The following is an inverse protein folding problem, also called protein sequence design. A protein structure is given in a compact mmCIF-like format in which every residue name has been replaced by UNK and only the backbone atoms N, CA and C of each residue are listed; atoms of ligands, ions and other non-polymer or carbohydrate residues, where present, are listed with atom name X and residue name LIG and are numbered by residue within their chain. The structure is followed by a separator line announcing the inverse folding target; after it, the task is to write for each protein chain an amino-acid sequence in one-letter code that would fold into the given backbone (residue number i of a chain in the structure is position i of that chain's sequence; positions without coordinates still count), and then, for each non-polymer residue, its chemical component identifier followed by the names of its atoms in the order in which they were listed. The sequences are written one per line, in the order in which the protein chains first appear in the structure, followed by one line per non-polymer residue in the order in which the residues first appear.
data_IF_603886302300
#
_entry.id   IF_603886302300
#
_cell.length_a   1.000
_cell.length_b   1.000
_cell.length_c   1.000
_cell.angle_alpha   90.00
_cell.angle_beta   90.00
_cell.angle_gamma   90.00
#
_symmetry.space_group_name_H-M   'P 1'
#
loop_
_entity.id
_entity.type
_entity.pdbx_description
1 polymer ?
#
# COMPACT_ATOMS: atom_id res chain seq x y z
N UNK A 1 -17.60 1.88 15.32
CA UNK A 1 -16.94 2.76 15.31
C UNK A 1 -17.32 3.97 14.21
N UNK A 2 -18.14 4.86 14.30
CA UNK A 2 -19.09 5.41 13.68
C UNK A 2 -17.69 6.71 13.50
N UNK A 3 -17.25 7.04 11.86
CA UNK A 3 -16.50 7.81 11.64
C UNK A 3 -16.70 9.35 12.33
N UNK A 4 -15.59 9.68 12.85
CA UNK A 4 -15.75 11.79 13.59
C UNK A 4 -16.47 12.33 12.12
N UNK A 5 -17.53 13.41 12.22
CA UNK A 5 -17.71 13.99 11.77
C UNK A 5 -17.77 15.65 11.85
N UNK A 6 -17.39 16.26 10.57
CA UNK A 6 -16.88 17.24 10.68
C UNK A 6 -18.13 18.47 10.03
N UNK A 7 -17.82 19.79 10.43
CA UNK A 7 -18.77 20.94 9.93
C UNK A 7 -18.31 21.64 8.75
N UNK A 8 -18.79 21.73 7.81
CA UNK A 8 -18.07 22.82 7.01
C UNK A 8 -17.56 24.27 7.65
N UNK A 9 -16.64 25.03 7.39
CA UNK A 9 -16.16 25.89 8.25
C UNK A 9 -17.15 26.91 8.05
N UNK A 10 -17.44 27.73 9.18
CA UNK A 10 -18.11 28.91 9.19
C UNK A 10 -16.61 30.20 8.89
N UNK A 11 -17.38 31.34 8.33
CA UNK A 11 -16.76 32.57 7.91
C UNK A 11 -16.74 33.47 8.87
N UNK A 12 -15.32 33.45 9.68
CA UNK A 12 -14.72 34.27 11.05
C UNK A 12 -15.50 36.06 10.47
N UNK A 13 -16.23 36.33 10.61
CA UNK A 13 -17.06 37.52 10.16
C UNK A 13 -16.42 38.38 11.59
N UNK A 14 -15.76 39.33 11.41
CA UNK A 14 -15.25 40.21 12.77
C UNK A 14 -14.27 40.40 13.46
N UNK A 15 -13.26 39.11 13.57
CA UNK A 15 -12.21 38.62 14.25
C UNK A 15 -10.77 39.05 13.33
N UNK A 16 -10.81 40.22 12.79
CA UNK A 16 -9.67 40.54 11.48
C UNK A 16 -9.81 40.11 10.22
N UNK A 17 -9.21 41.52 9.50
CA UNK A 17 -9.28 41.16 7.76
C UNK A 17 -8.82 40.02 7.73
N UNK A 18 -7.46 39.75 8.49
CA UNK A 18 -6.68 38.71 7.56
C UNK A 18 -7.40 37.31 8.14
N UNK A 19 -7.76 37.23 9.21
CA UNK A 19 -8.47 35.58 9.67
C UNK A 19 -9.68 35.67 8.89
N UNK A 20 -10.76 36.88 8.59
CA UNK A 20 -11.62 37.05 7.54
C UNK A 20 -11.51 36.36 6.55
N UNK A 21 -10.08 36.87 5.75
CA UNK A 21 -10.24 36.76 4.54
C UNK A 21 -9.63 34.54 4.23
N UNK A 22 -9.02 34.52 5.36
CA UNK A 22 -8.40 33.09 5.09
C UNK A 22 -9.77 31.89 5.18
N UNK A 23 -10.69 32.44 6.39
CA UNK A 23 -11.82 31.36 6.52
C UNK A 23 -12.75 31.30 5.56
N UNK A 24 -13.11 32.83 4.92
CA UNK A 24 -13.90 32.80 3.92
C UNK A 24 -13.00 31.96 2.22
N UNK A 25 -12.01 31.92 2.58
CA UNK A 25 -10.44 31.41 1.37
C UNK A 25 -11.29 29.78 1.68
N UNK A 26 -10.79 29.19 3.08
CA UNK A 26 -11.19 28.18 3.43
C UNK A 26 -12.42 27.75 2.96
N UNK A 27 -13.09 28.12 3.45
CA UNK A 27 -14.74 27.64 3.29
C UNK A 27 -15.19 27.52 1.48
N UNK A 28 -14.36 28.61 1.15
CA UNK A 28 -14.53 28.24 -0.52
C UNK A 28 -14.07 27.04 -1.33
N UNK A 29 -12.89 27.00 -0.72
CA UNK A 29 -11.97 25.76 -1.11
C UNK A 29 -12.58 24.44 -0.92
N UNK A 30 -13.37 24.49 0.67
CA UNK A 30 -14.15 23.34 0.92
C UNK A 30 -15.70 22.94 0.13
N UNK A 31 -15.82 23.86 -0.39
CA UNK A 31 -17.17 23.80 -1.04
C UNK A 31 -17.11 23.53 -2.96
N UNK A 32 -15.55 23.94 -2.96
CA UNK A 32 -14.99 23.42 -4.26
C UNK A 32 -14.80 21.79 -4.39
N UNK A 33 -13.92 21.50 -3.55
CA UNK A 33 -13.72 20.48 -3.32
C UNK A 33 -14.37 18.90 -3.05
N UNK A 34 -15.90 19.19 -2.91
CA UNK A 34 -17.20 18.59 -2.76
C UNK A 34 -17.62 18.58 -4.24
N UNK A 35 -17.31 19.68 -5.03
CA UNK A 35 -17.89 19.55 -6.73
C UNK A 35 -19.60 19.09 -7.03
N UNK A 36 -20.38 19.27 -5.42
CA UNK A 36 -21.38 19.75 -5.33
C UNK A 36 -22.28 20.60 -6.42
N UNK A 37 -21.96 21.28 -7.18
CA UNK A 37 -22.03 22.49 -7.77
C UNK A 37 -22.69 24.08 -6.50
N UNK A 38 -23.68 24.82 -7.06
CA UNK A 38 -23.71 25.88 -5.77
C UNK A 38 -24.35 25.74 -4.74
N UNK A 39 -24.05 25.36 -3.53
CA UNK A 39 -25.19 24.86 -2.51
C UNK A 39 -25.19 25.98 -1.64
N UNK A 40 -26.41 25.84 -1.45
CA UNK A 40 -27.48 27.18 -0.21
C UNK A 40 -26.14 27.15 1.11
N UNK A 41 -26.52 28.64 1.67
CA UNK A 41 -25.84 29.00 2.88
C UNK A 41 -26.38 28.06 3.97
N UNK A 42 -27.83 27.65 4.12
CA UNK A 42 -28.73 26.79 4.74
C UNK A 42 -28.10 24.75 4.94
N UNK A 43 -27.72 24.97 3.32
CA UNK A 43 -27.33 23.68 3.51
C UNK A 43 -26.07 23.23 3.92
N UNK A 44 -25.25 24.68 3.92
CA UNK A 44 -23.95 24.62 4.41
C UNK A 44 -23.38 24.30 5.60
N UNK A 45 -24.76 25.19 6.48
CA UNK A 45 -24.83 24.90 7.87
C UNK A 45 -24.84 23.45 8.51
N UNK A 46 -25.47 23.13 8.33
CA UNK A 46 -25.76 21.37 8.23
C UNK A 46 -25.23 20.32 7.81
N UNK A 47 -24.47 21.17 6.53
CA UNK A 47 -23.80 19.43 5.82
C UNK A 47 -22.59 19.07 6.95
N UNK A 48 -21.93 18.11 6.80
CA UNK A 48 -21.03 16.91 7.37
C UNK A 48 -20.11 16.16 6.69
N UNK A 49 -19.36 16.00 6.97
CA UNK A 49 -18.29 15.69 6.20
C UNK A 49 -17.52 14.74 7.21
N UNK A 50 -17.11 13.29 6.72
CA UNK A 50 -16.98 12.20 7.48
C UNK A 50 -15.36 12.40 7.65
N UNK A 51 -14.58 11.80 8.66
CA UNK A 51 -13.27 11.69 8.84
C UNK A 51 -12.45 11.37 7.58
N UNK A 52 -12.79 10.53 6.88
CA UNK A 52 -12.34 9.63 5.95
C UNK A 52 -12.55 10.35 4.65
N UNK A 53 -12.70 11.61 4.85
CA UNK A 53 -12.40 12.57 3.32
C UNK A 53 -11.22 12.98 3.78
N UNK A 54 -10.39 12.95 4.89
CA UNK A 54 -8.96 13.73 5.29
C UNK A 54 -8.27 12.52 5.22
N UNK A 55 -6.70 12.91 5.19
CA UNK A 55 -5.92 12.23 5.21
C UNK A 55 -5.43 11.48 6.85
N UNK A 56 -5.72 12.33 7.59
CA UNK A 56 -4.77 12.34 9.02
C UNK A 56 -6.46 12.15 9.77
N UNK A 57 -7.77 11.95 9.01
CA UNK A 57 -8.89 12.13 9.65
C UNK A 57 -9.68 13.33 10.45
N UNK A 58 -9.43 14.40 10.58
CA UNK A 58 -9.37 15.53 10.99
C UNK A 58 -8.88 16.72 10.04
N UNK A 59 -9.56 17.64 10.11
CA UNK A 59 -8.99 19.23 8.97
C UNK A 59 -8.19 19.55 9.70
N UNK A 60 -6.89 20.16 8.71
CA UNK A 60 -5.93 21.24 9.30
C UNK A 60 -6.23 22.61 10.23
N UNK A 61 -5.11 23.03 10.84
CA UNK A 61 -6.14 24.58 11.42
C UNK A 61 -5.99 25.49 10.40
N UNK A 62 -6.67 26.56 10.65
CA UNK A 62 -7.06 27.63 9.70
C UNK A 62 -5.77 27.90 8.70
N UNK A 63 -4.70 28.16 9.98
CA UNK A 63 -3.47 28.74 9.37
C UNK A 63 -2.98 28.55 8.09
N UNK A 64 -2.96 27.03 8.64
CA UNK A 64 -1.70 25.82 7.85
C UNK A 64 -2.43 25.29 6.44
N UNK A 65 -2.16 26.25 5.74
CA UNK A 65 -2.93 26.12 4.41
C UNK A 65 -2.34 25.46 3.31
N UNK A 66 -0.94 25.15 4.19
CA UNK A 66 -0.45 24.07 3.49
C UNK A 66 -0.11 22.46 3.78
N UNK A 67 -0.91 22.21 4.52
CA UNK A 67 -1.48 20.96 4.65
C UNK A 67 -2.27 20.33 3.55
N UNK A 68 -1.69 19.24 3.11
CA UNK A 68 -3.12 18.32 2.77
C UNK A 68 -4.66 18.14 3.24
N UNK A 69 -4.59 18.09 4.45
CA UNK A 69 -6.12 18.20 5.06
C UNK A 69 -6.56 19.79 5.35
N UNK A 70 -5.78 20.84 4.67
CA UNK A 70 -6.42 22.14 4.95
C UNK A 70 -7.73 21.48 4.54
N UNK A 71 -8.39 21.16 2.87
CA UNK A 71 -9.37 20.73 2.48
C UNK A 71 -9.70 19.33 2.68
N UNK A 72 -11.33 18.78 2.51
CA UNK A 72 -11.44 17.63 1.95
C UNK A 72 -10.77 17.11 0.60
N UNK A 73 -10.32 16.12 0.71
CA UNK A 73 -9.73 15.60 -0.80
C UNK A 73 -10.09 13.65 -1.25
N UNK A 74 -9.65 13.43 0.12
CA UNK A 74 -10.43 12.08 0.36
C UNK A 74 -11.49 11.21 -0.35
N UNK A 75 -11.70 10.39 -1.25
CA UNK A 75 -13.11 9.52 -1.17
C UNK A 75 -14.21 10.66 -1.70
N UNK A 76 -13.73 11.58 -2.55
CA UNK A 76 -15.01 12.91 -2.64
C UNK A 76 -15.69 12.65 -3.68
N UNK A 77 -15.65 11.18 -3.93
CA UNK A 77 -16.43 10.50 -5.28
C UNK A 77 -16.37 10.96 -6.53
N UNK A 78 -15.38 11.47 -6.92
CA UNK A 78 -15.19 11.59 -8.44
C UNK A 78 -13.76 11.24 -8.89
N UNK A 79 -14.29 10.01 -9.78
CA UNK A 79 -13.19 9.31 -10.51
C UNK A 79 -13.18 9.87 -11.94
N UNK A 80 -13.30 11.40 -12.59
CA UNK A 80 -12.88 11.90 -13.94
C UNK A 80 -11.45 11.76 -13.39
N UNK A 81 -10.50 11.18 -13.41
CA UNK A 81 -9.43 11.35 -13.66
C UNK A 81 -9.58 11.16 -15.29
N UNK A 82 -8.85 12.76 -15.88
CA UNK A 82 -8.91 13.42 -17.20
C UNK A 82 -7.96 12.30 -17.46
N UNK A 83 -7.91 11.68 -18.76
CA UNK A 83 -7.51 10.78 -20.13
C UNK A 83 -5.31 11.39 -19.52
N UNK A 84 -5.50 12.27 -19.38
CA UNK A 84 -4.12 12.95 -19.15
C UNK A 84 -3.18 12.85 -17.96
N UNK A 85 -4.35 13.10 -16.45
CA UNK A 85 -4.08 12.77 -15.34
C UNK A 85 -3.79 10.93 -14.95
N UNK A 86 -4.32 10.28 -15.70
CA UNK A 86 -4.49 9.03 -15.49
C UNK A 86 -2.80 8.17 -16.11
N UNK A 87 -2.54 8.64 -17.34
CA UNK A 87 -1.10 8.51 -18.43
C UNK A 87 0.46 9.20 -17.20
N UNK A 88 -0.50 10.67 -16.05
CA UNK A 88 0.74 11.42 -15.36
C UNK A 88 0.72 10.15 -14.05
N UNK A 89 -0.30 9.25 -13.93
CA UNK A 89 -0.84 8.71 -12.22
C UNK A 89 0.42 7.47 -13.06
N UNK A 90 0.06 6.91 -13.88
CA UNK A 90 0.44 5.46 -14.48
C UNK A 90 1.88 5.31 -15.13
N UNK A 91 2.21 7.01 -15.19
CA UNK A 91 3.78 6.84 -15.77
C UNK A 91 4.66 6.99 -14.02
N UNK A 92 3.98 7.55 -13.17
CA UNK A 92 4.78 8.14 -12.13
C UNK A 92 4.49 6.63 -10.93
N UNK A 93 3.13 5.51 -11.53
CA UNK A 93 3.32 4.49 -10.74
C UNK A 93 4.63 3.26 -11.75
N UNK A 94 4.99 3.24 -12.96
CA UNK A 94 5.98 2.78 -13.73
C UNK A 94 7.19 3.16 -12.90
N UNK A 95 7.24 4.41 -12.89
CA UNK A 95 8.99 4.72 -12.42
C UNK A 95 8.82 4.45 -11.03
N UNK A 96 7.95 4.63 -10.07
CA UNK A 96 7.93 3.78 -8.40
C UNK A 96 8.49 2.52 -8.57
N UNK A 97 7.68 1.85 -9.47
CA UNK A 97 7.78 0.39 -9.39
C UNK A 97 9.37 -0.11 -10.14
N UNK A 98 9.50 0.66 -11.03
CA UNK A 98 10.77 0.59 -11.66
C UNK A 98 12.05 0.56 -10.38
N UNK A 99 12.11 2.05 -9.79
CA UNK A 99 12.90 2.06 -8.60
C UNK A 99 12.91 1.11 -7.24
N UNK A 100 11.56 0.83 -7.14
CA UNK A 100 12.16 -0.62 -6.40
C UNK A 100 12.40 -1.49 -6.97
N UNK A 101 11.84 -2.28 -8.20
CA UNK A 101 12.86 -2.97 -8.68
C UNK A 101 14.40 -3.03 -8.65
N UNK A 102 14.76 -1.46 -8.98
CA UNK A 102 16.42 -1.69 -9.27
C UNK A 102 17.12 -1.76 -7.73
N UNK A 103 16.15 -1.03 -6.68
CA UNK A 103 16.75 -1.16 -5.57
C UNK A 103 16.46 -2.65 -5.12
N UNK A 104 15.88 -3.70 -5.02
CA UNK A 104 15.52 -4.84 -4.84
C UNK A 104 16.67 -5.64 -5.85
N UNK A 105 17.29 -5.23 -6.94
CA UNK A 105 18.11 -5.88 -7.62
C UNK A 105 19.63 -5.75 -7.15
N UNK A 106 19.74 -3.96 -6.86
CA UNK A 106 21.05 -3.71 -5.86
C UNK A 106 21.20 -4.73 -4.52
N UNK A 107 20.29 -4.91 -4.14
CA UNK A 107 20.30 -5.44 -2.51
C UNK A 107 20.50 -6.92 -2.52
N UNK A 108 20.05 -7.70 -3.98
CA UNK A 108 20.50 -9.09 -4.01
C UNK A 108 22.07 -8.88 -4.87
N UNK A 109 22.40 -8.08 -5.36
CA UNK A 109 23.94 -8.07 -6.11
C UNK A 109 24.94 -7.93 -4.80
N UNK A 110 24.36 -6.85 -4.17
CA UNK A 110 25.79 -6.36 -2.72
C UNK A 110 25.34 -8.22 -1.86
N UNK A 111 24.59 -8.89 -1.56
CA UNK A 111 24.22 -10.01 -1.35
C UNK A 111 24.91 -11.27 -1.83
N UNK A 112 24.90 -10.91 -3.29
CA UNK A 112 25.78 -12.18 -3.69
C UNK A 112 27.72 -11.85 -3.59
N UNK A 113 27.86 -10.57 -3.64
CA UNK A 113 29.14 -10.05 -4.03
C UNK A 113 29.78 -10.70 -2.65
N UNK A 114 29.10 -10.92 -1.39
CA UNK A 114 29.65 -11.62 0.11
C UNK A 114 30.07 -13.19 -0.03
N UNK A 115 29.21 -13.78 -1.31
CA UNK A 115 29.72 -15.00 -1.50
C UNK A 115 30.41 -15.49 -2.70
N UNK A 116 31.72 -15.05 -2.59
CA UNK A 116 32.74 -15.35 -3.44
C UNK A 116 33.88 -16.13 -2.63
N UNK A 117 34.29 -17.11 -2.51
CA UNK A 117 35.32 -17.92 -1.96
C UNK A 117 35.00 -19.34 -1.14
N UNK A 118 34.59 -20.16 -1.94
CA UNK A 118 34.90 -21.84 -1.50
C UNK A 118 35.49 -22.36 -2.73
N UNK A 119 36.60 -22.88 -3.21
CA UNK A 119 37.18 -23.78 -3.52
C UNK A 119 36.75 -25.34 -3.15
N UNK A 120 36.99 -26.25 -3.88
CA UNK A 120 36.73 -27.70 -3.90
C UNK A 120 37.50 -28.27 -3.25
N UNK A 121 37.52 -28.26 -1.75
CA UNK A 121 38.90 -29.56 -1.00
C UNK A 121 38.16 -30.80 -1.12
N UNK A 122 39.08 -31.15 -1.75
CA UNK A 122 38.48 -33.26 -1.26
C UNK A 122 38.49 -33.76 0.13
N UNK A 123 37.69 -34.88 -0.35
CA UNK A 123 37.34 -35.26 1.62
C UNK A 123 38.46 -35.65 2.66
N UNK A 124 38.57 -36.12 3.64
CA UNK A 124 39.39 -36.14 4.53
C UNK A 124 39.60 -37.80 4.85
N UNK A 125 41.20 -38.43 5.05
CA UNK A 125 41.28 -39.09 5.13
C UNK A 125 42.50 -39.33 6.37
N UNK A 126 41.78 -39.43 7.85
CA UNK A 126 42.52 -39.59 8.99
C UNK A 126 43.70 -40.18 8.99
N UNK A 127 44.37 -39.48 9.75
CA UNK A 127 45.50 -39.55 10.73
C UNK A 127 45.69 -38.56 12.18
N UNK A 128 45.93 -38.59 13.32
CA UNK A 128 46.18 -38.26 14.29
C UNK A 128 47.43 -37.59 14.34
N UNK A 129 48.05 -36.95 14.95
CA UNK A 129 49.05 -36.46 16.03
C UNK A 129 49.24 -34.70 16.57
N UNK A 130 49.61 -34.98 17.99
CA UNK A 130 49.12 -33.60 18.81
C UNK A 130 50.51 -33.14 18.71
N UNK A 131 50.50 -31.50 18.99
CA UNK A 131 51.12 -30.54 19.25
C UNK A 131 50.25 -29.40 19.85
N UNK A 132 50.57 -28.90 21.19
CA UNK A 132 50.22 -27.47 22.01
C UNK A 132 51.01 -26.31 20.92
N UNK A 133 50.70 -25.20 20.44
CA UNK A 133 50.84 -23.94 20.64
C UNK A 133 49.83 -22.94 20.34
N UNK A 134 49.75 -22.39 21.38
CA UNK A 134 48.53 -21.18 22.00
C UNK A 134 49.03 -19.91 20.62
N UNK A 135 47.70 -19.58 20.15
CA UNK A 135 47.77 -18.08 19.61
C UNK A 135 46.93 -17.90 18.37
N UNK A 136 45.85 -17.79 18.69
CA UNK A 136 45.40 -16.69 17.26
C UNK A 136 43.69 -16.53 18.38
N UNK A 137 43.28 -15.92 18.16
CA UNK A 137 41.80 -14.89 18.30
C UNK A 137 40.83 -15.46 17.75
N UNK A 138 40.05 -16.49 17.86
CA UNK A 138 38.79 -16.84 17.32
C UNK A 138 37.95 -16.61 18.59
N UNK A 139 37.40 -15.45 18.02
CA UNK A 139 35.91 -15.29 18.35
C UNK A 139 34.69 -16.23 17.89
N UNK A 140 34.57 -17.47 18.47
CA UNK A 140 33.68 -18.24 17.97
C UNK A 140 32.41 -17.80 18.54
N UNK A 141 31.63 -17.00 16.91
CA UNK A 141 30.27 -16.42 17.59
C UNK A 141 29.22 -17.82 17.65
N UNK A 142 29.04 -18.41 18.12
CA UNK A 142 28.15 -18.90 18.40
C UNK A 142 26.82 -19.22 17.63
N UNK A 143 26.56 -19.57 16.49
CA UNK A 143 25.26 -19.78 15.65
C UNK A 143 24.23 -20.73 15.76
N UNK A 144 23.95 -20.56 17.83
CA UNK A 144 23.06 -21.55 17.78
C UNK A 144 21.16 -20.92 17.57
N UNK A 145 21.03 -21.72 16.61
CA UNK A 145 19.40 -21.53 16.00
C UNK A 145 18.80 -21.99 16.95
N UNK A 146 18.42 -22.16 18.30
CA UNK A 146 17.28 -22.82 19.15
C UNK A 146 16.28 -23.85 18.15
N UNK A 147 16.34 -25.18 18.26
CA UNK A 147 15.07 -25.59 17.59
C UNK A 147 13.53 -24.85 17.65
N UNK A 148 13.49 -24.59 18.59
CA UNK A 148 12.23 -23.20 18.75
C UNK A 148 11.94 -22.74 17.55
N UNK A 149 13.46 -21.99 17.57
CA UNK A 149 13.43 -20.85 16.41
C UNK A 149 13.30 -21.97 14.93
N UNK A 150 13.63 -22.78 14.76
CA UNK A 150 13.43 -23.46 13.56
C UNK A 150 12.02 -24.01 13.52
N UNK A 151 11.35 -24.52 14.14
CA UNK A 151 10.20 -24.99 14.26
C UNK A 151 9.17 -23.47 14.19
N UNK A 152 9.37 -22.20 14.44
CA UNK A 152 8.67 -21.68 14.35
C UNK A 152 8.73 -20.89 13.15
N UNK A 153 10.27 -20.62 12.47
CA UNK A 153 10.32 -20.34 10.86
C UNK A 153 9.31 -21.53 9.84
N UNK A 154 9.53 -22.44 10.18
CA UNK A 154 8.63 -23.82 9.52
C UNK A 154 7.13 -23.64 9.42
N UNK A 155 6.51 -23.44 10.65
CA UNK A 155 4.88 -22.92 11.01
C UNK A 155 4.81 -21.72 10.11
N UNK A 156 5.39 -20.49 9.84
CA UNK A 156 5.58 -19.74 9.67
C UNK A 156 5.52 -19.31 7.56
N UNK A 157 6.87 -20.45 7.26
CA UNK A 157 6.76 -20.96 5.74
C UNK A 157 5.59 -21.61 5.82
N UNK A 158 5.14 -22.64 6.73
CA UNK A 158 4.14 -23.28 5.80
C UNK A 158 2.48 -22.62 5.84
N UNK A 159 2.25 -21.41 6.90
CA UNK A 159 1.40 -20.67 6.94
C UNK A 159 1.20 -19.94 5.93
N UNK A 160 2.41 -19.12 5.73
CA UNK A 160 2.81 -18.25 4.38
C UNK A 160 2.49 -18.68 3.06
N UNK A 161 3.19 -20.07 2.51
CA UNK A 161 2.66 -20.18 1.63
C UNK A 161 1.01 -20.75 1.16
N UNK A 162 0.71 -21.43 2.34
CA UNK A 162 -1.25 -22.12 2.80
C UNK A 162 -1.93 -20.34 2.04
N UNK A 163 -1.69 -19.96 2.75
CA UNK A 163 -2.23 -17.99 2.28
C UNK A 163 -1.79 -17.85 1.12
N UNK A 164 -0.59 -17.78 0.42
CA UNK A 164 -0.26 -17.73 -0.63
C UNK A 164 -1.35 -18.27 -2.12
N UNK A 165 -1.34 -19.96 -1.84
CA UNK A 165 -1.81 -20.62 -2.24
C UNK A 165 -3.76 -19.60 -2.61
N UNK A 166 -4.33 -19.77 -1.40
CA UNK A 166 -5.52 -19.21 -0.96
C UNK A 166 -5.52 -17.90 -2.06
N UNK A 167 -4.54 -16.78 -1.98
CA UNK A 167 -5.10 -15.78 -2.73
C UNK A 167 -5.09 -16.01 -4.14
N UNK A 168 -4.24 -16.71 -4.84
CA UNK A 168 -3.48 -16.99 -5.98
C UNK A 168 -4.74 -17.73 -6.72
N UNK A 169 -6.01 -18.38 -5.68
CA UNK A 169 -6.89 -19.19 -6.04
C UNK A 169 -7.97 -18.31 -6.14
N UNK A 170 -8.25 -17.34 -5.24
CA UNK A 170 -8.87 -16.33 -5.14
C UNK A 170 -8.43 -15.21 -6.48
N UNK A 171 -7.59 -14.81 -6.84
CA UNK A 171 -7.30 -14.04 -7.84
C UNK A 171 -7.46 -14.64 -8.88
N UNK A 172 -7.56 -16.24 -9.31
CA UNK A 172 -8.21 -16.50 -10.73
C UNK A 172 -9.19 -17.16 -10.29
N UNK A 173 -10.32 -16.83 -9.75
CA UNK A 173 -11.60 -17.00 -9.91
C UNK A 173 -12.11 -15.65 -10.09
N UNK A 174 -11.92 -14.49 -9.61
CA UNK A 174 -11.91 -13.15 -9.91
C UNK A 174 -11.45 -12.92 -11.10
N UNK A 175 -10.45 -13.30 -12.35
CA UNK A 175 -10.18 -13.21 -13.68
C UNK A 175 -11.28 -12.70 -14.58
N UNK A 176 -11.02 -11.91 -15.01
CA UNK A 176 -12.11 -11.49 -16.07
C UNK A 176 -11.36 -11.37 -17.54
N UNK A 177 -10.53 -11.86 -17.92
CA UNK A 177 -9.84 -12.06 -19.00
C UNK A 177 -10.39 -12.96 -20.16
N UNK A 178 -10.38 -13.05 -21.48
CA UNK A 178 -11.08 -13.83 -22.05
C UNK A 178 -10.81 -15.16 -22.19
N UNK A 179 -9.24 -15.24 -21.74
CA UNK A 179 -9.03 -16.89 -21.28
C UNK A 179 -9.59 -17.44 -20.66
N UNK A 180 -9.73 -16.48 -19.44
CA UNK A 180 -10.81 -17.55 -18.21
C UNK A 180 -11.85 -17.92 -18.51
N UNK A 181 -12.78 -17.42 -19.55
CA UNK A 181 -14.11 -17.97 -19.89
C UNK A 181 -13.57 -18.87 -20.67
N UNK A 182 -12.76 -19.12 -21.58
CA UNK A 182 -12.50 -20.26 -22.58
C UNK A 182 -12.68 -21.69 -21.64
N UNK A 183 -13.49 -22.13 -21.57
CA UNK A 183 -13.82 -23.73 -21.11
C UNK A 183 -14.42 -23.78 -19.99
N UNK A 184 -15.29 -22.93 -19.49
CA UNK A 184 -15.95 -22.02 -18.25
C UNK A 184 -16.96 -21.82 -18.89
N UNK A 185 -18.07 -22.62 -19.36
CA UNK A 185 -19.50 -22.52 -19.28
C UNK A 185 -20.35 -21.57 -18.43
N UNK A 186 -20.28 -22.70 -16.88
CA UNK A 186 -21.07 -21.74 -15.65
C UNK A 186 -20.40 -20.35 -15.36
N UNK A 187 -19.15 -20.13 -15.73
CA UNK A 187 -18.61 -18.80 -15.45
C UNK A 187 -19.56 -17.73 -16.72
N UNK A 188 -19.06 -17.99 -17.83
CA UNK A 188 -20.16 -17.67 -19.01
C UNK A 188 -21.16 -17.58 -18.11
N UNK A 189 -22.11 -18.62 -18.18
CA UNK A 189 -23.22 -18.11 -18.14
C UNK A 189 -23.71 -17.55 -16.89
N UNK A 190 -23.02 -17.64 -15.62
CA UNK A 190 -23.12 -16.20 -14.64
C UNK A 190 -22.82 -15.06 -15.15
N UNK A 191 -22.14 -14.50 -16.03
CA UNK A 191 -21.46 -13.16 -16.08
C UNK A 191 -22.63 -12.75 -17.36
N UNK A 192 -23.44 -13.93 -18.48
CA UNK A 192 -23.27 -12.95 -19.52
C UNK A 192 -24.80 -13.37 -19.41
N UNK A 193 -25.70 -13.90 -18.59
CA UNK A 193 -26.78 -14.26 -17.99
C UNK A 193 -27.69 -14.35 -19.58
N UNK A 194 -26.96 -15.65 -20.32
CA UNK A 194 -27.58 -16.07 -21.35
C UNK A 194 -28.68 -17.36 -20.78
N UNK A 195 -29.70 -17.26 -21.45
CA UNK A 195 -30.46 -18.50 -20.74
C UNK A 195 -29.81 -19.61 -21.59
N UNK A 196 -30.03 -20.83 -20.79
CA UNK A 196 -29.17 -22.19 -21.08
C UNK A 196 -30.05 -22.32 -22.51
N UNK A 197 -29.58 -22.43 -23.62
CA UNK A 197 -30.21 -23.45 -24.88
C UNK A 197 -30.74 -24.43 -24.60
N UNK A 198 -31.55 -25.33 -23.97
CA UNK A 198 -32.14 -26.14 -24.28
C UNK A 198 -32.11 -27.32 -24.84
N UNK A 199 -30.76 -28.29 -24.55
CA UNK A 199 -30.67 -29.25 -25.37
C UNK A 199 -31.65 -30.96 -24.52
#
# INVERSE_FOLDING_TARGET
MDPAVERIPAVLKGRGEKLEAVSKEQRICWVRSLKRGELSETFLKNARICSNHFITGQPAELEDKDNPDWIPSQNVGYTSINTKDQEAIETHSRIANRRKRLKMIQMFDESASMQEVVEPVAGPSTSMEYSEEEGSSGVEVQTEMGMDHLNKVFSDLNFCNEKIHALQKQLKAMDLSEESFLNNDLKALYFTVFPNADK
#
